data_IF_419873085834
#
_entry.id   IF_419873085834
#
_cell.length_a   1.000
_cell.length_b   1.000
_cell.length_c   1.000
_cell.angle_alpha   90.00
_cell.angle_beta   90.00
_cell.angle_gamma   90.00
#
_symmetry.space_group_name_H-M   'P 1'
#
loop_
_entity.id
_entity.type
_entity.pdbx_description
1 polymer ?
#
# COMPACT_ATOMS: atom_id res chain seq x y z
N UNK A 1 -1.19 18.97 -13.04
CA UNK A 1 -0.30 17.72 -11.64
C UNK A 1 -1.61 17.59 -10.28
N UNK A 2 -1.63 16.90 -10.29
CA UNK A 2 -3.29 16.93 -9.11
C UNK A 2 -1.86 16.35 -8.21
N UNK A 3 -0.98 17.20 -7.09
CA UNK A 3 -0.87 16.69 -5.95
C UNK A 3 -2.21 16.43 -5.32
N UNK A 4 -2.17 14.95 -4.38
CA UNK A 4 -3.03 14.47 -3.64
C UNK A 4 -2.82 14.85 -2.29
N UNK A 5 -3.31 15.75 -1.55
CA UNK A 5 -2.65 16.29 -0.34
C UNK A 5 -2.97 15.46 0.98
N UNK A 6 -2.45 14.65 1.30
CA UNK A 6 -2.69 13.12 2.50
C UNK A 6 -2.12 12.31 2.13
N UNK A 7 -1.23 11.77 1.10
CA UNK A 7 -0.31 10.58 1.17
C UNK A 7 0.61 10.67 1.05
N UNK A 8 0.91 12.44 1.83
CA UNK A 8 2.52 11.85 2.72
C UNK A 8 2.46 11.67 3.78
N UNK A 9 1.45 10.85 4.62
CA UNK A 9 1.82 10.67 5.90
C UNK A 9 1.46 9.08 5.66
N UNK A 10 2.52 8.14 5.57
CA UNK A 10 2.74 6.94 5.85
C UNK A 10 3.27 6.51 6.97
N UNK A 11 2.37 6.14 8.29
CA UNK A 11 2.81 5.34 9.40
C UNK A 11 3.78 3.94 8.93
N UNK A 12 4.70 3.56 9.07
CA UNK A 12 5.26 2.71 9.08
C UNK A 12 5.95 2.03 10.04
N UNK A 13 4.82 1.23 11.02
CA UNK A 13 5.27 0.65 12.51
C UNK A 13 5.58 -0.85 12.44
N UNK A 14 6.57 -0.96 12.87
CA UNK A 14 7.35 -2.56 13.21
C UNK A 14 7.38 -2.55 14.80
N UNK A 15 6.47 -4.02 14.82
CA UNK A 15 6.38 -4.38 16.48
C UNK A 15 7.56 -5.44 16.40
N UNK A 16 8.70 -5.68 15.79
CA UNK A 16 9.38 -6.40 16.02
C UNK A 16 10.38 -6.44 17.19
N UNK A 17 10.26 -7.58 17.76
CA UNK A 17 11.31 -8.05 18.83
C UNK A 17 12.81 -8.53 17.48
N UNK A 18 13.33 -7.75 18.15
CA UNK A 18 15.12 -8.34 17.43
C UNK A 18 15.25 -9.61 17.19
N UNK A 19 14.67 -10.57 16.55
CA UNK A 19 15.40 -11.30 15.85
C UNK A 19 16.43 -12.10 15.29
N UNK A 20 17.64 -12.73 15.49
CA UNK A 20 18.61 -12.91 14.93
C UNK A 20 19.44 -12.36 13.79
N UNK A 21 20.60 -11.86 13.35
CA UNK A 21 21.24 -11.71 12.22
C UNK A 21 21.42 -12.75 11.39
N UNK A 22 20.87 -13.85 10.70
CA UNK A 22 21.49 -15.16 10.11
C UNK A 22 20.79 -15.78 9.50
N UNK A 23 19.42 -15.36 8.83
CA UNK A 23 18.65 -15.59 7.54
C UNK A 23 18.27 -14.40 7.11
N UNK A 24 18.90 -13.18 6.64
CA UNK A 24 18.62 -11.58 6.15
C UNK A 24 18.44 -11.64 4.92
N UNK A 25 19.37 -12.34 4.40
CA UNK A 25 19.37 -11.95 2.62
C UNK A 25 18.46 -13.51 1.89
N UNK A 26 17.93 -14.55 2.23
CA UNK A 26 17.62 -15.39 1.47
C UNK A 26 16.40 -14.87 1.58
N UNK A 27 15.70 -14.37 2.61
CA UNK A 27 14.01 -14.26 2.09
C UNK A 27 13.66 -13.29 1.74
N UNK A 28 14.36 -12.34 1.71
CA UNK A 28 14.58 -10.71 0.54
C UNK A 28 14.08 -10.88 -0.79
N UNK A 29 14.56 -12.21 -1.03
CA UNK A 29 14.98 -12.18 -2.72
C UNK A 29 14.50 -13.61 -3.43
N UNK A 30 13.61 -13.65 -3.23
CA UNK A 30 12.63 -14.97 -3.35
C UNK A 30 11.60 -14.91 -4.77
N UNK A 31 11.28 -14.76 -5.48
CA UNK A 31 9.62 -14.71 -6.05
C UNK A 31 8.63 -14.78 -5.31
N UNK A 32 7.43 -14.27 -5.49
CA UNK A 32 6.05 -14.32 -5.17
C UNK A 32 6.10 -16.23 -5.95
N UNK A 33 5.48 -16.88 -4.94
CA UNK A 33 4.67 -18.42 -5.62
C UNK A 33 3.68 -18.37 -5.99
N UNK A 34 3.09 -19.05 -6.75
CA UNK A 34 1.83 -19.15 -7.48
C UNK A 34 0.46 -18.68 -6.59
N UNK A 35 0.76 -19.65 -5.05
CA UNK A 35 -0.39 -19.07 -4.51
C UNK A 35 -0.88 -17.93 -3.95
N UNK A 36 0.72 -16.69 -3.70
CA UNK A 36 1.20 -15.62 -3.27
C UNK A 36 0.20 -14.88 -4.30
N UNK A 37 0.46 -15.12 -6.06
CA UNK A 37 0.23 -14.56 -6.81
C UNK A 37 -1.64 -14.03 -7.11
N UNK A 38 -1.89 -15.39 -6.76
CA UNK A 38 -3.37 -15.63 -6.74
C UNK A 38 -4.30 -14.90 -5.85
N UNK A 39 -3.84 -14.74 -4.20
CA UNK A 39 -3.99 -13.70 -3.29
C UNK A 39 -4.06 -12.53 -3.79
N UNK A 40 -2.74 -12.29 -4.51
CA UNK A 40 -2.85 -10.44 -4.88
C UNK A 40 -3.55 -10.37 -5.50
N UNK A 41 -3.51 -11.12 -6.71
CA UNK A 41 -5.04 -10.82 -7.83
C UNK A 41 -6.27 -10.81 -7.23
N UNK A 42 -6.82 -11.76 -6.13
CA UNK A 42 -7.84 -11.28 -5.31
C UNK A 42 -7.71 -10.47 -4.13
N UNK A 43 -6.77 -9.53 -3.50
CA UNK A 43 -6.68 -8.49 -3.09
C UNK A 43 -7.10 -7.16 -3.96
N UNK A 44 -6.16 -7.06 -4.97
CA UNK A 44 -6.51 -6.13 -6.10
C UNK A 44 -7.63 -5.81 -6.50
N UNK A 45 -8.57 -7.26 -7.12
CA UNK A 45 -9.85 -7.02 -7.49
C UNK A 45 -10.99 -6.59 -6.21
N UNK A 46 -10.72 -7.08 -4.71
CA UNK A 46 -11.57 -6.60 -3.86
C UNK A 46 -11.02 -5.03 -3.72
N UNK A 47 -9.90 -4.56 -3.71
CA UNK A 47 -9.43 -3.30 -3.66
C UNK A 47 -9.94 -2.39 -4.42
N UNK A 48 -10.23 -2.74 -5.71
CA UNK A 48 -10.73 -2.22 -6.67
C UNK A 48 -12.51 -1.42 -6.26
N UNK A 49 -13.14 -3.12 -6.12
CA UNK A 49 -14.38 -2.74 -5.42
C UNK A 49 -14.52 -2.20 -4.71
N UNK A 50 -14.25 -2.17 -3.01
CA UNK A 50 -14.48 -1.42 -1.91
C UNK A 50 -13.79 -0.24 -1.90
N UNK A 51 -12.66 0.34 -2.58
CA UNK A 51 -12.04 1.90 -2.50
C UNK A 51 -13.10 2.72 -3.21
N UNK A 52 -14.02 2.72 -4.16
CA UNK A 52 -15.11 3.70 -4.49
C UNK A 52 -15.73 3.59 -3.48
N UNK A 53 -16.71 2.94 -2.94
CA UNK A 53 -17.54 2.70 -1.66
C UNK A 53 -17.22 4.00 -1.12
N UNK A 54 -15.68 3.78 -0.38
CA UNK A 54 -15.41 5.26 0.90
C UNK A 54 -14.90 6.52 0.07
N UNK A 55 -14.34 6.37 -1.15
CA UNK A 55 -13.98 7.28 -2.07
C UNK A 55 -14.96 8.35 -2.59
N UNK A 56 -15.82 7.34 -3.37
CA UNK A 56 -16.73 8.31 -4.01
C UNK A 56 -17.84 8.98 -3.57
N UNK A 57 -17.89 8.96 -2.39
CA UNK A 57 -18.93 9.93 -1.29
C UNK A 57 -19.01 10.93 -1.55
N UNK A 58 -20.10 12.10 -1.55
CA UNK A 58 -20.02 13.62 -1.75
C UNK A 58 -20.55 13.89 -0.58
N UNK A 59 -20.92 13.96 0.41
CA UNK A 59 -21.12 14.35 1.71
C UNK A 59 -20.98 13.49 3.06
N UNK A 60 -20.40 13.66 4.29
CA UNK A 60 -20.36 14.24 5.08
C UNK A 60 -19.41 12.08 5.60
N UNK A 61 -18.85 11.83 5.09
CA UNK A 61 -17.89 10.53 5.78
C UNK A 61 -16.71 11.07 7.01
N UNK A 62 -16.05 10.23 7.03
CA UNK A 62 -14.74 11.18 7.93
C UNK A 62 -13.89 11.42 7.03
N UNK A 63 -12.90 12.73 7.58
CA UNK A 63 -12.17 13.34 6.81
C UNK A 63 -11.33 12.35 6.52
N UNK A 64 -10.69 11.66 7.22
CA UNK A 64 -9.54 10.39 7.40
C UNK A 64 -10.39 9.09 7.21
N UNK A 65 -9.65 8.30 6.32
CA UNK A 65 -9.66 6.86 5.99
C UNK A 65 -8.36 6.24 6.65
N UNK A 66 -8.39 5.44 7.06
CA UNK A 66 -7.42 4.39 8.02
C UNK A 66 -7.36 3.11 7.28
N UNK A 67 -6.42 2.71 6.41
CA UNK A 67 -6.40 1.43 5.79
C UNK A 67 -5.29 0.68 6.48
N UNK A 68 -5.60 -0.52 7.09
CA UNK A 68 -4.02 -1.50 7.86
C UNK A 68 -3.90 -2.80 7.28
N UNK A 69 -2.81 -3.03 6.94
CA UNK A 69 -1.81 -4.17 6.43
C UNK A 69 -1.20 -4.63 7.48
N UNK A 70 -1.69 -5.66 8.04
CA UNK A 70 -1.10 -6.45 8.93
C UNK A 70 -0.09 -7.58 8.22
N UNK A 71 -0.07 -7.53 7.07
CA UNK A 71 0.70 -8.63 6.76
C UNK A 71 1.62 -7.95 5.51
N UNK A 72 1.99 -6.85 5.52
CA UNK A 72 2.46 -6.30 4.51
C UNK A 72 3.97 -6.40 3.63
N UNK A 73 4.50 -7.32 4.27
CA UNK A 73 5.63 -7.86 3.67
C UNK A 73 6.93 -6.59 3.09
N UNK A 74 7.84 -6.84 2.14
CA UNK A 74 8.26 -5.61 1.85
C UNK A 74 8.18 -5.10 0.78
N UNK A 75 6.98 -5.23 0.01
CA UNK A 75 6.18 -4.29 -0.85
C UNK A 75 6.85 -5.25 -2.23
N UNK A 76 7.72 -5.57 -2.46
CA UNK A 76 8.07 -6.01 -3.76
C UNK A 76 8.52 -7.48 -3.69
N UNK A 77 8.45 -8.33 -4.56
CA UNK A 77 9.46 -9.40 -4.76
C UNK A 77 10.94 -9.15 -5.20
N UNK A 78 11.76 -10.75 -5.58
CA UNK A 78 12.65 -10.05 -5.55
C UNK A 78 12.54 -10.04 -7.23
N UNK A 79 12.08 -10.58 -8.11
CA UNK A 79 11.82 -10.35 -9.28
C UNK A 79 10.83 -8.87 -9.30
N UNK A 80 10.75 -7.96 -9.00
CA UNK A 80 9.94 -6.79 -8.85
C UNK A 80 8.56 -6.57 -8.94
N UNK A 81 7.35 -7.59 -8.85
CA UNK A 81 6.80 -8.22 -8.28
C UNK A 81 6.25 -6.96 -7.37
N UNK A 82 4.59 -6.81 -7.80
CA UNK A 82 4.01 -5.74 -6.85
C UNK A 82 3.58 -6.20 -5.64
N UNK A 83 4.01 -6.25 -4.08
CA UNK A 83 3.25 -6.98 -3.60
C UNK A 83 2.04 -5.74 -2.63
N UNK A 84 1.26 -6.35 -1.51
CA UNK A 84 0.14 -5.87 -1.26
C UNK A 84 0.04 -4.48 -1.11
N UNK A 85 1.10 -3.52 -0.38
CA UNK A 85 1.20 -2.44 -0.52
C UNK A 85 0.94 -1.31 -0.91
N UNK A 86 1.78 -1.90 -2.62
CA UNK A 86 2.10 -1.37 -3.86
C UNK A 86 0.80 -1.32 -4.79
N UNK A 87 -0.09 -2.66 -4.82
CA UNK A 87 -1.03 -2.80 -5.30
C UNK A 87 -2.20 -2.08 -4.69
N UNK A 88 -2.06 -1.83 -3.38
CA UNK A 88 -2.75 -0.94 -2.68
C UNK A 88 -2.53 0.76 -3.21
N UNK A 89 -2.06 1.46 -3.23
CA UNK A 89 -1.34 2.72 -3.75
C UNK A 89 -1.59 2.35 -5.22
N UNK A 90 -1.57 1.49 -5.99
CA UNK A 90 -2.10 1.48 -7.25
C UNK A 90 -3.60 2.17 -7.80
N UNK A 91 -4.36 1.24 -6.74
CA UNK A 91 -5.91 0.71 -6.78
C UNK A 91 -6.33 2.02 -6.32
N UNK A 92 -5.65 2.65 -5.61
CA UNK A 92 -6.07 4.12 -4.91
C UNK A 92 -5.75 5.30 -5.81
N UNK A 93 -4.55 5.17 -6.74
CA UNK A 93 -4.65 6.04 -7.42
C UNK A 93 -5.91 6.08 -8.30
N UNK A 94 -5.67 5.10 -8.89
CA UNK A 94 -6.73 4.43 -9.90
C UNK A 94 -8.28 4.92 -9.72
N UNK A 95 -8.41 4.84 -8.45
CA UNK A 95 -10.17 4.78 -7.86
C UNK A 95 -10.02 6.60 -7.77
N UNK A 96 -8.92 7.55 -7.52
CA UNK A 96 -8.97 8.68 -7.50
C UNK A 96 -9.52 9.43 -8.62
N UNK A 97 -8.72 8.89 -9.65
CA UNK A 97 -8.58 8.93 -11.18
C UNK A 97 -10.09 9.38 -11.80
N UNK A 98 -11.00 8.72 -10.88
CA UNK A 98 -12.26 8.56 -11.22
C UNK A 98 -12.99 9.86 -10.86
N UNK A 99 -13.75 10.51 -12.20
CA UNK A 99 -14.75 11.47 -11.84
C UNK A 99 -15.30 11.28 -10.38
N UNK A 100 -15.93 10.72 -10.87
CA UNK A 100 -17.05 10.36 -9.06
C UNK A 100 -16.00 10.61 -7.94
N UNK A 101 -14.61 10.10 -7.83
CA UNK A 101 -14.28 10.13 -6.28
C UNK A 101 -12.70 11.87 -6.54
N UNK A 102 -13.12 12.36 -7.54
CA UNK A 102 -12.02 13.38 -7.45
C UNK A 102 -12.37 14.47 -6.93
N UNK A 103 -13.89 14.90 -6.61
CA UNK A 103 -15.03 16.16 -6.28
C UNK A 103 -14.88 15.82 -5.11
N UNK A 104 -15.05 14.44 -4.12
CA UNK A 104 -14.76 14.33 -2.98
C UNK A 104 -14.10 14.05 -2.04
N UNK A 105 -12.71 14.04 -3.25
CA UNK A 105 -11.28 14.35 -2.48
C UNK A 105 -10.75 15.50 -1.46
N UNK A 106 -10.91 16.40 -2.03
CA UNK A 106 -10.08 17.79 -1.91
C UNK A 106 -9.93 18.40 -0.27
N UNK A 107 -10.67 17.31 0.55
CA UNK A 107 -10.99 17.57 1.92
C UNK A 107 -10.49 16.74 2.59
N UNK A 108 -10.49 15.61 1.92
CA UNK A 108 -10.16 13.75 3.15
C UNK A 108 -8.68 13.48 2.74
N UNK A 109 -8.59 12.84 4.28
CA UNK A 109 -7.29 12.49 3.71
C UNK A 109 -6.89 10.25 3.83
N UNK A 110 -6.08 9.81 3.43
CA UNK A 110 -6.11 8.54 3.39
C UNK A 110 -4.80 8.06 4.45
N UNK A 111 -4.63 7.41 5.13
CA UNK A 111 -3.68 6.72 5.90
C UNK A 111 -3.15 5.48 5.66
N UNK A 112 -2.19 5.30 5.33
CA UNK A 112 -2.05 3.75 5.20
C UNK A 112 -1.13 3.23 6.53
N UNK A 113 -1.28 2.22 7.07
CA UNK A 113 -0.51 1.08 8.27
C UNK A 113 -0.13 0.14 7.64
N UNK A 114 0.97 0.25 7.83
CA UNK A 114 1.68 -1.49 7.30
C UNK A 114 2.39 -1.79 8.51
N UNK A 115 2.23 -3.08 8.84
CA UNK A 115 3.01 -3.75 9.63
C UNK A 115 3.80 -5.11 9.04
N UNK A 116 4.97 -5.55 9.59
CA UNK A 116 5.33 -6.86 8.93
C UNK A 116 6.05 -7.02 10.97
N UNK A 117 6.27 -8.14 10.70
CA UNK A 117 7.16 -9.32 12.20
C UNK A 117 8.49 -8.77 11.50
N UNK A 118 9.19 -8.67 10.85
CA UNK A 118 10.00 -8.82 10.06
C UNK A 118 11.14 -6.75 10.17
N UNK A 119 11.76 -6.37 10.77
CA UNK A 119 11.72 -4.87 10.51
C UNK A 119 12.63 -4.38 9.32
N UNK A 120 13.04 -5.76 9.34
CA UNK A 120 14.22 -5.85 7.42
C UNK A 120 13.10 -5.41 6.65
N UNK A 121 12.23 -6.29 6.27
CA UNK A 121 10.81 -6.07 5.63
C UNK A 121 10.69 -4.97 5.47
N UNK A 122 9.98 -4.01 6.56
CA UNK A 122 9.64 -2.83 6.70
C UNK A 122 10.54 -1.53 6.36
N UNK A 123 11.70 -1.86 6.40
CA UNK A 123 12.33 -0.92 6.05
C UNK A 123 12.82 -1.01 4.24
N UNK A 124 12.47 -2.01 3.93
CA UNK A 124 12.69 -2.40 2.52
C UNK A 124 10.85 -1.92 2.24
N UNK A 125 10.29 -2.16 2.36
CA UNK A 125 8.52 -1.65 1.83
C UNK A 125 8.53 -0.08 1.58
N UNK A 126 9.80 0.11 3.43
CA UNK A 126 9.72 1.80 3.15
C UNK A 126 10.59 2.78 1.69
N UNK A 127 11.56 2.13 1.22
CA UNK A 127 12.08 1.96 0.17
C UNK A 127 11.42 1.89 -1.27
N UNK A 128 10.68 0.86 -1.24
CA UNK A 128 10.11 0.30 -2.48
C UNK A 128 8.47 1.10 -2.58
N UNK A 129 7.72 1.54 -0.93
CA UNK A 129 6.98 2.63 -1.10
C UNK A 129 7.11 3.92 -1.80
N UNK A 130 8.08 4.41 -1.24
CA UNK A 130 8.84 5.80 -1.84
C UNK A 130 9.08 6.11 -3.36
N UNK A 131 10.19 4.99 -3.73
CA UNK A 131 10.41 4.62 -5.12
C UNK A 131 8.90 4.63 -6.20
N UNK A 132 7.94 3.64 -5.68
CA UNK A 132 6.86 3.56 -6.15
C UNK A 132 5.86 4.99 -6.43
N UNK A 133 5.94 5.56 -5.37
CA UNK A 133 5.14 7.12 -5.12
C UNK A 133 5.95 7.95 -6.36
N UNK A 134 7.12 7.60 -6.14
CA UNK A 134 7.31 8.53 -7.27
C UNK A 134 6.86 8.24 -8.56
N UNK A 135 7.29 7.21 -9.29
CA UNK A 135 6.71 6.61 -10.49
C UNK A 135 5.33 6.88 -10.57
N UNK A 136 4.03 6.70 -9.24
CA UNK A 136 3.02 6.95 -9.63
C UNK A 136 2.66 8.69 -10.15
N UNK A 137 3.23 9.50 -9.20
CA UNK A 137 2.78 11.17 -8.92
C UNK A 137 3.93 12.02 -9.76
N UNK A 138 4.70 11.20 -10.42
CA UNK A 138 5.80 12.12 -11.29
C UNK A 138 5.80 11.55 -12.71
#
# INVERSE_FOLDING_TARGET
MCELPGLEKFLLESSGRKKKELARDEFHNTPFDEATREKLEIFKLYAKEWLPVFLARKKSWPKEIHIFDFFSGPGRSSEGELGSPLLLLEEIKNTLLQKQCLHGWKNRKIALHFFDADANKIILLNKNVHEYLNILWH
#
